data_IF_430539583937
#
_entry.id   IF_430539583937
#
_cell.length_a   1.000
_cell.length_b   1.000
_cell.length_c   1.000
_cell.angle_alpha   90.00
_cell.angle_beta   90.00
_cell.angle_gamma   90.00
#
_symmetry.space_group_name_H-M   'P 1'
#
loop_
_entity.id
_entity.type
_entity.pdbx_description
1 polymer ?
#
# COMPACT_ATOMS: atom_id res chain seq x y z
N UNK A 1 4.59 -1.24 -25.46
CA UNK A 1 4.79 -0.99 -24.08
C UNK A 1 3.97 -0.52 -23.49
N UNK A 2 4.78 -0.99 -22.26
CA UNK A 2 3.22 -0.42 -21.18
C UNK A 2 3.74 1.29 -20.98
N UNK A 3 3.41 1.64 -20.52
CA UNK A 3 3.29 3.26 -20.41
C UNK A 3 2.80 3.22 -18.59
N UNK A 4 3.97 3.30 -18.02
CA UNK A 4 3.89 4.27 -17.06
C UNK A 4 3.62 5.23 -16.88
N UNK A 5 1.39 5.35 -16.56
CA UNK A 5 1.12 6.12 -16.43
C UNK A 5 0.98 7.23 -15.21
N UNK A 6 2.47 7.49 -14.89
CA UNK A 6 2.27 8.04 -13.66
C UNK A 6 3.51 9.15 -14.79
N UNK A 7 3.40 10.43 -14.45
CA UNK A 7 4.56 11.73 -15.09
C UNK A 7 5.13 11.53 -13.62
N UNK A 8 6.12 11.51 -13.46
CA UNK A 8 7.04 12.17 -11.90
C UNK A 8 6.60 10.97 -10.89
N UNK A 9 7.51 11.13 -9.65
CA UNK A 9 7.49 10.59 -8.33
C UNK A 9 6.39 10.96 -7.64
N UNK A 10 5.81 9.81 -7.55
CA UNK A 10 4.36 9.63 -6.75
C UNK A 10 4.09 9.45 -5.36
N UNK A 11 3.09 9.47 -4.78
CA UNK A 11 2.67 9.56 -3.12
C UNK A 11 1.43 8.74 -3.54
N UNK A 12 1.65 7.09 -2.73
CA UNK A 12 0.75 6.42 -2.79
C UNK A 12 0.46 5.66 -1.65
N UNK A 13 -0.90 6.32 -1.03
CA UNK A 13 -1.01 6.10 0.63
C UNK A 13 -1.78 4.67 1.23
N UNK A 14 -0.98 3.86 1.87
CA UNK A 14 -1.77 2.76 2.38
C UNK A 14 -2.73 3.47 3.57
N UNK A 15 -3.97 3.50 3.68
CA UNK A 15 -4.93 4.36 4.02
C UNK A 15 -5.19 3.01 5.07
N UNK A 16 -5.50 3.99 6.50
CA UNK A 16 -5.85 3.24 7.65
C UNK A 16 -7.29 3.10 6.89
N UNK A 17 -8.10 2.28 7.95
CA UNK A 17 -9.32 1.83 7.64
C UNK A 17 -10.16 2.69 9.01
N UNK A 18 -10.74 3.57 8.76
CA UNK A 18 -11.96 4.46 10.04
C UNK A 18 -13.00 3.42 10.62
N UNK A 19 -13.11 3.36 11.48
CA UNK A 19 -13.80 2.26 12.08
C UNK A 19 -14.79 3.13 12.54
N UNK A 20 -16.08 2.76 13.44
CA UNK A 20 -16.99 3.41 14.24
C UNK A 20 -16.66 2.02 15.51
N UNK A 21 -17.61 2.72 16.64
CA UNK A 21 -17.48 1.72 18.16
C UNK A 21 -18.05 0.56 17.46
N UNK A 22 -18.69 0.18 16.33
CA UNK A 22 -19.04 -1.08 16.23
C UNK A 22 -18.29 -1.29 14.91
N UNK A 23 -17.22 -1.16 14.84
CA UNK A 23 -16.55 -1.96 13.84
C UNK A 23 -16.58 -1.88 12.49
N UNK A 24 -17.75 -0.70 11.81
CA UNK A 24 -18.03 -0.88 10.76
C UNK A 24 -17.49 0.28 9.94
N UNK A 25 -17.20 0.59 8.74
CA UNK A 25 -16.05 1.59 8.52
C UNK A 25 -17.15 3.20 8.41
N UNK A 26 -16.61 4.02 8.88
CA UNK A 26 -17.06 5.08 9.23
C UNK A 26 -16.73 6.00 7.95
N UNK A 27 -17.90 6.42 7.25
CA UNK A 27 -17.52 7.24 5.87
C UNK A 27 -17.41 8.53 6.35
N UNK A 28 -17.68 9.50 7.47
CA UNK A 28 -17.55 10.65 7.31
C UNK A 28 -16.30 10.63 7.88
N UNK A 29 -15.49 9.90 8.57
CA UNK A 29 -14.25 10.29 8.83
C UNK A 29 -13.39 9.54 7.98
N UNK A 30 -13.84 8.80 6.92
CA UNK A 30 -13.11 8.39 5.59
C UNK A 30 -13.22 9.64 5.03
N UNK A 31 -14.20 10.47 4.66
CA UNK A 31 -14.28 12.04 3.51
C UNK A 31 -13.14 12.68 4.25
N UNK A 32 -13.16 12.90 5.73
CA UNK A 32 -12.25 13.91 6.20
C UNK A 32 -10.86 13.56 5.96
N UNK A 33 -10.72 12.39 5.99
CA UNK A 33 -8.86 11.76 6.04
C UNK A 33 -8.49 11.74 3.97
N UNK A 34 -9.97 11.46 3.69
CA UNK A 34 -9.45 11.61 1.94
C UNK A 34 -9.51 13.33 1.56
N UNK A 35 -9.77 14.21 2.49
CA UNK A 35 -9.64 15.63 2.31
C UNK A 35 -8.60 16.29 2.77
N UNK A 36 -7.87 15.48 3.40
CA UNK A 36 -6.58 16.24 4.33
C UNK A 36 -5.51 15.60 3.14
N UNK A 37 -5.49 14.25 2.66
CA UNK A 37 -4.65 13.81 1.91
C UNK A 37 -4.50 14.38 0.28
N UNK A 38 -5.86 14.41 0.09
CA UNK A 38 -5.92 14.82 -1.68
C UNK A 38 -5.21 15.64 -2.12
N UNK A 39 -4.46 17.27 -1.87
CA UNK A 39 -4.10 17.78 -1.92
C UNK A 39 -2.53 17.71 -2.56
N UNK A 40 -1.76 16.15 -1.84
CA UNK A 40 -0.21 15.87 -1.45
C UNK A 40 -0.07 14.52 -2.09
N UNK A 41 -1.19 13.75 -2.41
CA UNK A 41 -0.69 12.08 -3.27
C UNK A 41 -1.56 12.15 -4.28
N UNK A 42 -1.06 11.02 -4.99
CA UNK A 42 -1.35 10.62 -6.47
C UNK A 42 -2.42 9.37 -5.87
N UNK A 43 -2.62 8.57 -5.18
CA UNK A 43 -3.28 7.68 -5.41
C UNK A 43 -3.78 6.72 -3.75
N UNK A 44 -4.37 6.32 -3.45
CA UNK A 44 -5.01 5.59 -2.15
C UNK A 44 -4.62 4.23 -2.30
N UNK A 45 -4.27 3.09 -1.27
CA UNK A 45 -4.21 1.76 -1.34
C UNK A 45 -5.36 0.98 0.17
N UNK A 46 -6.31 1.13 -0.23
CA UNK A 46 -7.24 0.44 0.89
C UNK A 46 -6.93 -0.41 1.44
N UNK A 47 -7.07 -0.67 2.34
CA UNK A 47 -7.05 -3.30 2.91
C UNK A 47 -5.82 -3.41 2.58
N UNK A 48 -4.81 -2.31 2.90
CA UNK A 48 -3.81 -3.07 2.92
C UNK A 48 -3.14 -3.26 4.29
N UNK A 49 -2.17 -3.64 4.76
CA UNK A 49 -1.77 -4.18 6.04
C UNK A 49 -1.66 -2.57 7.08
N UNK A 50 -1.75 -1.42 6.96
CA UNK A 50 -1.77 -0.19 7.26
C UNK A 50 -3.53 -0.23 7.54
N UNK A 51 -4.25 -0.36 6.88
CA UNK A 51 -5.81 -0.30 6.78
C UNK A 51 -6.31 -1.90 6.89
N UNK A 52 -5.66 -2.36 8.12
CA UNK A 52 -6.20 -3.87 8.40
C UNK A 52 -6.53 -5.02 7.87
N UNK A 53 -5.95 -4.67 6.40
CA UNK A 53 -6.64 -5.45 5.40
C UNK A 53 -7.51 -7.07 5.21
N UNK A 54 -5.77 -7.51 6.32
CA UNK A 54 -5.80 -8.56 6.27
C UNK A 54 -6.97 -9.54 7.55
N UNK A 55 -7.84 -8.92 8.10
CA UNK A 55 -8.35 -8.77 9.57
C UNK A 55 -9.87 -8.49 8.95
N UNK A 56 -10.31 -7.70 7.88
CA UNK A 56 -11.16 -7.08 7.56
C UNK A 56 -12.29 -8.49 7.28
N UNK A 57 -13.45 -8.10 7.05
CA UNK A 57 -14.40 -9.49 6.79
C UNK A 57 -14.75 -8.78 4.84
N UNK A 58 -15.27 -9.68 4.64
CA UNK A 58 -15.00 -9.41 3.00
C UNK A 58 -16.52 -8.36 2.75
N UNK A 59 -17.10 -8.30 4.10
CA UNK A 59 -18.36 -7.27 3.68
C UNK A 59 -17.81 -5.51 3.99
N UNK A 60 -17.10 -5.61 5.13
CA UNK A 60 -15.68 -4.65 5.58
C UNK A 60 -15.24 -4.01 4.51
N UNK A 61 -14.29 -4.73 3.89
CA UNK A 61 -13.50 -4.48 2.62
C UNK A 61 -14.40 -4.46 1.40
N UNK A 62 -15.40 -5.11 1.31
CA UNK A 62 -16.14 -4.27 0.38
C UNK A 62 -16.74 -2.76 0.05
N UNK A 63 -17.25 -2.68 1.56
CA UNK A 63 -17.58 -1.43 2.30
C UNK A 63 -16.95 -0.42 1.87
N UNK A 64 -15.52 -0.57 2.47
CA UNK A 64 -14.43 0.51 2.32
C UNK A 64 -13.88 0.79 0.71
N UNK A 65 -13.64 0.05 -0.81
CA UNK A 65 -13.86 -0.53 -1.62
C UNK A 65 -14.79 1.00 -2.40
N UNK A 66 -16.11 0.23 -2.35
CA UNK A 66 -17.06 0.99 -3.00
C UNK A 66 -17.21 2.69 -1.94
N UNK A 67 -16.87 2.42 -0.65
CA UNK A 67 -16.87 3.77 -0.53
C UNK A 67 -16.18 4.56 -0.05
N UNK A 68 -14.61 4.52 -0.75
CA UNK A 68 -13.63 5.17 -0.98
C UNK A 68 -13.85 5.80 -3.26
N UNK A 69 -14.06 4.47 -3.95
CA UNK A 69 -14.58 5.33 -5.13
C UNK A 69 -15.32 6.18 -5.20
N UNK A 70 -16.72 6.08 -4.46
CA UNK A 70 -17.62 7.02 -4.55
C UNK A 70 -17.80 8.29 -3.54
N UNK A 71 -16.34 8.34 -2.94
CA UNK A 71 -16.21 9.56 -1.99
C UNK A 71 -15.41 10.12 -3.18
N UNK A 72 -14.06 9.44 -3.83
CA UNK A 72 -13.53 9.91 -4.94
C UNK A 72 -13.98 10.58 -6.23
N UNK A 73 -14.99 9.77 -6.50
CA UNK A 73 -15.67 10.76 -7.39
C UNK A 73 -16.47 11.55 -7.20
N UNK A 74 -17.06 12.30 -5.86
CA UNK A 74 -17.89 13.49 -5.62
C UNK A 74 -16.81 14.48 -4.86
N UNK A 75 -15.24 14.19 -4.46
CA UNK A 75 -14.31 15.42 -4.24
C UNK A 75 -13.70 15.74 -5.18
N UNK A 76 -13.27 15.27 -6.33
CA UNK A 76 -12.82 15.13 -7.48
C UNK A 76 -12.05 16.64 -7.43
N UNK A 77 -10.89 16.58 -6.40
CA UNK A 77 -9.65 17.38 -6.98
C UNK A 77 -8.72 17.38 -7.79
N UNK A 78 -9.10 17.54 -8.91
CA UNK A 78 -7.94 17.89 -9.78
C UNK A 78 -7.29 16.89 -10.31
N UNK A 79 -8.21 15.54 -11.27
CA UNK A 79 -7.53 14.29 -11.84
C UNK A 79 -7.99 13.43 -10.76
N UNK A 80 -7.97 12.02 -11.73
CA UNK A 80 -8.85 10.95 -11.11
C UNK A 80 -7.38 10.66 -10.47
N UNK A 81 -7.32 9.87 -9.17
CA UNK A 81 -6.51 9.38 -8.10
C UNK A 81 -6.58 7.73 -8.44
N UNK A 82 -5.15 7.08 -8.06
CA UNK A 82 -5.66 6.13 -8.36
C UNK A 82 -5.94 5.18 -7.43
N UNK A 83 -6.53 4.55 -7.56
CA UNK A 83 -6.77 3.41 -6.74
C UNK A 83 -6.27 1.76 -6.32
N UNK A 84 -5.91 1.28 -5.36
CA UNK A 84 -5.21 0.12 -5.60
C UNK A 84 -6.18 -0.58 -4.38
N UNK A 85 -6.67 -1.61 -4.74
CA UNK A 85 -7.08 -2.94 -3.60
C UNK A 85 -6.02 -3.77 -3.34
N UNK A 86 -6.02 -3.21 -1.93
CA UNK A 86 -5.22 -4.28 -1.03
C UNK A 86 -5.89 -5.43 -0.86
N UNK A 87 -5.25 -6.67 -1.36
CA UNK A 87 -6.09 -8.16 -0.82
C UNK A 87 -5.43 -8.82 -0.63
N UNK A 88 -3.94 -8.39 0.54
CA UNK A 88 -3.40 -9.96 1.00
C UNK A 88 -3.87 -10.58 1.98
N UNK A 89 -3.76 -11.93 1.68
CA UNK A 89 -4.39 -13.48 2.48
C UNK A 89 -3.48 -13.93 2.97
N UNK A 90 -3.67 -14.98 3.46
CA UNK A 90 -3.47 -16.34 3.86
C UNK A 90 -2.91 -17.50 3.08
N UNK A 91 -3.72 -17.49 2.08
CA UNK A 91 -3.77 -18.14 0.57
C UNK A 91 -4.17 -17.57 -0.39
N UNK A 92 -3.12 -18.31 -1.61
CA UNK A 92 -3.27 -18.29 -3.14
C UNK A 92 -4.97 -17.98 -3.40
N UNK A 93 -5.93 -19.05 -2.70
CA UNK A 93 -6.94 -18.99 -2.80
C UNK A 93 -7.78 -17.88 -2.61
N UNK A 94 -7.54 -17.42 -1.37
CA UNK A 94 -8.25 -16.29 -0.62
C UNK A 94 -7.71 -14.99 -1.45
N UNK A 95 -6.55 -14.77 -1.95
CA UNK A 95 -5.76 -13.54 -2.74
C UNK A 95 -6.48 -13.45 -4.28
N UNK A 96 -6.97 -14.98 -4.72
CA UNK A 96 -7.92 -14.94 -5.89
C UNK A 96 -9.44 -14.70 -5.75
N UNK A 97 -9.96 -14.98 -4.70
CA UNK A 97 -11.00 -14.70 -4.01
C UNK A 97 -11.36 -13.19 -3.86
N UNK A 98 -10.17 -12.26 -3.22
CA UNK A 98 -10.35 -11.17 -3.25
C UNK A 98 -9.69 -10.28 -4.87
N UNK A 99 -9.39 -10.52 -5.21
CA UNK A 99 -8.91 -10.35 -6.51
C UNK A 99 -10.51 -9.99 -8.11
N UNK A 100 -10.93 -11.37 -7.34
CA UNK A 100 -11.93 -11.13 -8.51
C UNK A 100 -13.37 -10.26 -7.95
N UNK A 101 -13.25 -10.49 -6.47
CA UNK A 101 -14.27 -9.71 -5.81
C UNK A 101 -13.70 -8.06 -5.80
N UNK A 102 -12.34 -7.54 -6.24
CA UNK A 102 -11.74 -6.17 -6.76
C UNK A 102 -12.29 -5.99 -8.25
N UNK A 103 -12.42 -7.07 -9.10
CA UNK A 103 -12.24 -6.78 -10.58
C UNK A 103 -13.80 -6.50 -10.68
N UNK A 104 -14.92 -7.23 -10.21
CA UNK A 104 -16.25 -6.97 -9.54
C UNK A 104 -17.13 -5.66 -9.14
N UNK A 105 -16.05 -5.22 -8.44
CA UNK A 105 -16.30 -4.00 -7.73
C UNK A 105 -15.61 -2.92 -8.76
N UNK A 106 -15.28 -3.11 -10.13
CA UNK A 106 -14.63 -2.22 -10.61
C UNK A 106 -13.24 -1.73 -10.67
N UNK A 107 -12.60 -2.04 -9.37
CA UNK A 107 -11.05 -1.71 -8.97
C UNK A 107 -10.04 -1.83 -10.96
N UNK A 108 -9.13 -0.81 -10.63
CA UNK A 108 -8.08 -1.16 -11.90
C UNK A 108 -7.36 -1.96 -11.75
N UNK A 109 -6.46 -1.81 -10.28
CA UNK A 109 -5.39 -2.50 -10.12
C UNK A 109 -5.81 -3.28 -8.28
N UNK A 110 -4.57 -4.13 -8.27
CA UNK A 110 -4.42 -4.96 -7.12
C UNK A 110 -2.88 -4.96 -6.14
N UNK A 111 -2.87 -4.81 -5.18
CA UNK A 111 -1.50 -4.52 -4.20
C UNK A 111 -1.61 -6.09 -3.31
N UNK A 112 -0.91 -6.92 -3.52
CA UNK A 112 -0.24 -7.95 -2.79
C UNK A 112 0.50 -8.57 -2.27
N UNK A 113 0.75 -9.49 -1.29
CA UNK A 113 2.48 -10.13 -1.18
C UNK A 113 1.91 -11.58 -1.27
N UNK A 114 3.54 -12.35 -0.95
CA UNK A 114 3.17 -13.88 -0.59
C UNK A 114 2.13 -14.18 -0.18
N UNK A 115 1.40 -15.46 0.44
CA UNK A 115 1.03 -15.74 1.24
C UNK A 115 1.43 -16.05 1.98
N UNK A 116 0.82 -15.62 3.42
CA UNK A 116 1.40 -15.85 5.09
C UNK A 116 1.75 -17.43 5.39
N UNK A 117 2.38 -18.07 5.06
CA UNK A 117 2.84 -18.79 4.99
C UNK A 117 4.33 -19.03 5.12
N UNK A 118 5.56 -18.76 6.28
CA UNK A 118 6.31 -18.70 6.21
C UNK A 118 7.52 -19.30 5.53
N UNK A 119 8.39 -19.57 5.07
CA UNK A 119 9.14 -20.59 4.15
C UNK A 119 8.93 -21.01 3.05
N UNK A 120 7.86 -20.39 2.27
CA UNK A 120 7.54 -21.20 0.78
C UNK A 120 8.92 -21.02 -0.14
N UNK A 121 8.50 -21.52 -0.99
CA UNK A 121 10.01 -21.68 -2.00
C UNK A 121 9.45 -20.25 -2.78
N UNK A 122 10.72 -19.66 -3.71
CA UNK A 122 10.71 -18.80 -4.43
C UNK A 122 9.71 -18.81 -5.33
N UNK A 123 9.86 -19.97 -6.06
CA UNK A 123 9.06 -20.66 -7.39
C UNK A 123 7.32 -20.69 -6.81
N UNK A 124 7.02 -21.11 -5.08
CA UNK A 124 5.44 -20.90 -5.02
C UNK A 124 5.05 -19.50 -5.22
N UNK A 125 6.06 -18.70 -4.72
CA UNK A 125 5.57 -17.08 -4.50
C UNK A 125 5.42 -16.57 -6.25
N UNK A 126 6.25 -16.80 -7.35
CA UNK A 126 6.24 -17.20 -8.42
C UNK A 126 4.44 -17.23 -9.06
N UNK A 127 4.48 -18.29 -8.57
CA UNK A 127 3.44 -19.54 -9.33
C UNK A 127 2.02 -18.49 -8.23
N UNK A 128 2.34 -17.97 -7.19
CA UNK A 128 0.85 -17.13 -6.97
C UNK A 128 0.46 -16.05 -7.31
N UNK A 129 1.66 -15.56 -7.99
CA UNK A 129 1.62 -14.34 -8.39
C UNK A 129 0.70 -14.43 -10.01
N UNK A 130 1.41 -15.52 -10.70
CA UNK A 130 0.89 -15.90 -11.86
C UNK A 130 -0.59 -16.58 -11.71
N UNK A 131 -0.75 -17.17 -10.70
CA UNK A 131 -2.56 -17.84 -10.65
C UNK A 131 -3.25 -16.38 -10.41
N UNK A 132 -2.97 -15.18 -9.81
CA UNK A 132 -3.70 -14.34 -9.52
C UNK A 132 -3.91 -13.58 -10.94
N UNK A 133 -2.74 -13.32 -12.08
CA UNK A 133 -2.71 -12.72 -13.45
C UNK A 133 -3.37 -13.21 -13.90
N UNK A 134 -3.73 -14.65 -14.32
CA UNK A 134 -4.11 -15.48 -15.49
C UNK A 134 -5.54 -15.19 -14.85
N UNK A 135 -5.79 -15.19 -13.76
CA UNK A 135 -7.82 -15.27 -13.32
C UNK A 135 -8.25 -14.41 -12.95
N UNK A 136 -7.28 -12.73 -13.36
CA UNK A 136 -7.92 -11.81 -13.28
C UNK A 136 -7.55 -10.72 -14.67
N UNK A 137 -8.15 -9.58 -15.07
CA UNK A 137 -7.64 -8.60 -15.65
C UNK A 137 -7.35 -7.49 -15.10
N UNK A 138 -7.06 -7.57 -13.86
CA UNK A 138 -5.97 -6.02 -12.89
C UNK A 138 -5.07 -6.23 -13.15
N UNK A 139 -3.96 -4.63 -12.99
CA UNK A 139 -3.16 -4.46 -12.94
C UNK A 139 -2.70 -4.79 -11.84
N UNK A 140 -1.71 -5.51 -11.65
CA UNK A 140 -1.16 -5.86 -10.39
C UNK A 140 0.44 -5.01 -9.89
N UNK A 141 0.50 -4.85 -8.46
CA UNK A 141 1.61 -4.53 -7.67
C UNK A 141 2.31 -5.24 -6.70
N UNK A 142 3.30 -5.72 -7.01
CA UNK A 142 4.07 -6.26 -6.16
C UNK A 142 3.78 -5.80 -4.54
N UNK A 143 4.00 -6.69 -3.38
CA UNK A 143 4.67 -6.56 -2.39
C UNK A 143 5.74 -6.87 -2.10
N UNK A 144 6.65 -6.62 -1.70
CA UNK A 144 8.00 -7.28 -0.88
C UNK A 144 7.81 -6.97 0.49
N UNK A 145 7.04 -7.17 1.47
CA UNK A 145 6.93 -7.83 2.57
C UNK A 145 7.60 -8.66 3.70
N UNK A 146 8.02 -9.02 4.59
CA UNK A 146 8.82 -10.01 5.00
C UNK A 146 8.32 -10.20 6.86
N UNK A 147 8.09 -9.38 7.06
CA UNK A 147 7.54 -8.92 8.43
C UNK A 147 6.03 -9.74 8.54
N UNK A 148 5.33 -9.12 7.46
CA UNK A 148 3.82 -9.87 7.35
C UNK A 148 3.76 -11.24 7.07
N UNK A 149 4.17 -11.68 5.30
CA UNK A 149 4.07 -12.57 4.85
C UNK A 149 5.70 -13.96 5.19
N UNK A 150 6.20 -13.41 6.20
CA UNK A 150 7.49 -14.25 6.81
C UNK A 150 8.21 -14.87 5.53
N UNK A 151 8.33 -14.04 4.27
CA UNK A 151 9.09 -14.45 2.62
C UNK A 151 9.60 -12.94 2.05
N UNK A 152 10.62 -13.29 2.78
CA UNK A 152 11.61 -11.59 1.36
C UNK A 152 11.21 -12.50 0.08
N UNK A 153 11.23 -11.91 -0.80
CA UNK A 153 11.47 -11.73 -2.14
C UNK A 153 12.67 -11.50 -2.91
N UNK A 154 13.53 -12.13 -2.99
CA UNK A 154 14.61 -12.87 -4.12
C UNK A 154 14.31 -11.36 -5.32
N UNK A 155 15.91 -10.77 -5.92
CA UNK A 155 15.85 -9.65 -6.97
C UNK A 155 15.47 -10.72 -7.83
N UNK A 156 15.88 -12.56 -7.79
CA UNK A 156 15.50 -13.30 -9.28
C UNK A 156 13.78 -13.65 -8.96
N UNK A 157 13.53 -12.98 -7.87
CA UNK A 157 11.75 -14.01 -8.23
C UNK A 157 10.74 -12.42 -8.37
N UNK A 158 11.56 -11.09 -7.90
CA UNK A 158 10.96 -9.52 -8.28
C UNK A 158 10.94 -9.89 -9.89
N UNK A 159 12.09 -9.94 -10.29
CA UNK A 159 12.52 -9.87 -11.96
C UNK A 159 11.66 -10.79 -12.71
N UNK A 160 11.32 -12.31 -12.09
CA UNK A 160 10.53 -13.04 -12.66
C UNK A 160 9.19 -12.44 -13.11
N UNK A 161 8.41 -12.05 -11.96
CA UNK A 161 7.31 -11.48 -11.57
C UNK A 161 6.96 -10.22 -12.19
N UNK A 162 8.09 -9.56 -12.29
CA UNK A 162 7.79 -8.28 -12.87
C UNK A 162 7.45 -8.19 -14.85
N UNK A 163 7.94 -9.33 -15.34
CA UNK A 163 7.92 -10.12 -16.55
C UNK A 163 6.65 -10.31 -17.04
N UNK A 164 5.68 -10.30 -15.50
CA UNK A 164 4.58 -10.46 -15.97
C UNK A 164 3.52 -9.61 -16.84
N UNK A 165 2.57 -9.62 -17.83
CA UNK A 165 2.07 -8.04 -18.45
C UNK A 165 1.56 -6.93 -18.31
N UNK A 166 0.94 -7.54 -16.41
CA UNK A 166 0.13 -6.36 -16.16
C UNK A 166 0.78 -6.63 -14.62
N UNK A 167 1.76 -6.57 -14.50
CA UNK A 167 2.63 -6.13 -13.28
C UNK A 167 3.02 -5.14 -13.81
N UNK A 168 2.82 -4.19 -12.91
CA UNK A 168 3.11 -2.26 -13.22
C UNK A 168 3.67 -1.66 -12.58
N UNK A 169 4.03 -2.43 -10.67
CA UNK A 169 5.00 -1.84 -10.04
C UNK A 169 4.87 -2.84 -8.93
N UNK A 170 6.22 -1.66 -7.38
CA UNK A 170 6.43 -3.08 -6.74
C UNK A 170 6.72 -1.75 -5.38
N UNK A 171 6.09 -2.33 -4.06
CA UNK A 171 5.98 -1.44 -3.06
C UNK A 171 6.98 -2.50 -2.66
N UNK A 172 8.34 -2.28 -2.59
CA UNK A 172 9.78 -2.66 -1.64
C UNK A 172 9.57 -2.41 0.31
N UNK A 173 9.55 -3.23 0.91
CA UNK A 173 9.79 -3.11 2.07
C UNK A 173 10.95 -4.36 2.59
N UNK A 174 12.26 -3.79 2.18
CA UNK A 174 13.16 -5.36 2.25
C UNK A 174 13.67 -5.22 3.78
N UNK A 175 13.70 -6.27 4.37
CA UNK A 175 14.58 -6.39 5.48
C UNK A 175 16.12 -6.25 5.26
N UNK A 176 16.64 -5.41 4.27
CA UNK A 176 18.03 -4.85 3.91
C UNK A 176 17.87 -4.19 2.57
N UNK A 177 18.26 -3.10 3.15
CA UNK A 177 18.15 -1.88 2.06
C UNK A 177 18.31 -2.04 0.96
N UNK A 178 18.36 -2.39 -0.67
CA UNK A 178 18.29 -2.33 -1.83
C UNK A 178 19.84 -1.61 -2.05
N UNK A 179 20.77 -1.85 -3.08
CA UNK A 179 21.46 -1.28 -3.48
C UNK A 179 20.85 -0.54 -4.86
N UNK A 180 20.97 0.71 -5.46
CA UNK A 180 20.36 1.04 -6.74
C UNK A 180 20.76 -0.03 -7.73
N UNK A 181 21.49 -0.57 -7.92
CA UNK A 181 21.90 -1.41 -9.23
C UNK A 181 20.42 -2.40 -9.37
N UNK A 182 20.01 -2.93 -8.29
CA UNK A 182 18.75 -4.03 -8.44
C UNK A 182 17.77 -3.19 -8.31
N UNK A 183 17.77 -1.66 -7.71
CA UNK A 183 16.39 -1.39 -8.21
C UNK A 183 16.27 -1.05 -9.56
N UNK A 184 17.74 -0.61 -9.77
CA UNK A 184 17.46 -0.50 -11.51
C UNK A 184 16.85 -1.76 -12.77
N UNK A 185 17.70 -3.00 -11.87
CA UNK A 185 17.53 -4.10 -12.48
C UNK A 185 16.01 -4.57 -12.82
N UNK A 186 15.30 -4.17 -11.22
CA UNK A 186 13.69 -4.14 -10.91
C UNK A 186 13.10 -3.55 -12.26
N UNK A 187 13.53 -1.93 -12.60
CA UNK A 187 12.75 -0.85 -13.43
C UNK A 187 13.00 -1.49 -14.51
N UNK A 188 13.89 -1.91 -15.45
CA UNK A 188 13.97 -2.44 -16.32
C UNK A 188 13.20 -3.58 -16.93
N UNK A 189 12.62 -4.14 -15.60
CA UNK A 189 11.24 -5.02 -16.33
C UNK A 189 10.20 -4.22 -16.55
N UNK A 190 10.00 -2.87 -16.51
CA UNK A 190 8.80 -2.10 -16.64
C UNK A 190 8.50 -1.46 -15.64
N UNK A 191 8.05 -1.94 -14.41
CA UNK A 191 8.06 -1.69 -13.17
C UNK A 191 7.82 -0.82 -12.50
N UNK A 192 7.42 0.32 -12.06
CA UNK A 192 7.04 1.48 -10.49
C UNK A 192 7.96 0.86 -9.78
N UNK A 193 9.29 1.47 -8.65
CA UNK A 193 9.55 1.38 -8.10
C UNK A 193 9.06 2.28 -6.87
N UNK A 194 8.57 1.70 -5.91
CA UNK A 194 7.88 2.43 -4.84
C UNK A 194 8.89 2.17 -3.48
N UNK A 195 9.28 2.89 -2.77
CA UNK A 195 9.88 2.82 -1.68
C UNK A 195 8.80 2.33 -0.34
N UNK A 196 9.21 1.46 0.45
CA UNK A 196 8.42 1.01 1.32
C UNK A 196 8.51 1.15 3.18
N UNK A 197 9.61 1.79 3.12
CA UNK A 197 10.20 2.22 4.09
C UNK A 197 10.48 3.34 4.81
N UNK A 198 9.51 3.97 6.18
CA UNK A 198 9.93 5.42 6.20
C UNK A 198 10.87 6.21 6.04
N UNK A 199 12.02 5.43 6.41
CA UNK A 199 13.47 5.96 7.07
C UNK A 199 14.11 5.69 6.07
N UNK A 200 13.94 5.62 4.49
CA UNK A 200 14.27 5.72 3.07
C UNK A 200 14.10 6.74 2.21
N UNK A 201 12.98 7.18 2.59
CA UNK A 201 12.09 8.18 1.68
C UNK A 201 13.12 9.50 1.50
N UNK A 202 13.97 9.94 2.15
CA UNK A 202 14.86 11.53 1.82
C UNK A 202 16.07 10.99 1.72
N UNK A 203 16.62 9.55 1.59
CA UNK A 203 17.58 8.78 1.13
C UNK A 203 18.07 8.90 -0.37
N UNK A 204 19.19 8.51 -0.69
CA UNK A 204 20.23 8.81 -1.93
C UNK A 204 18.99 7.81 -2.79
N UNK A 205 18.46 6.74 -2.71
CA UNK A 205 18.25 5.43 -3.66
C UNK A 205 16.80 6.74 -4.77
N UNK A 206 17.06 6.50 -5.67
CA UNK A 206 16.11 6.74 -6.90
C UNK A 206 14.78 5.76 -7.60
N UNK A 207 13.75 6.06 -6.72
CA UNK A 207 12.34 5.79 -7.24
C UNK A 207 11.50 5.88 -8.21
N UNK A 208 10.76 5.40 -7.91
CA UNK A 208 9.66 6.22 -8.56
C UNK A 208 8.51 7.15 -7.96
N UNK A 209 8.61 6.49 -6.54
CA UNK A 209 7.48 7.07 -5.62
C UNK A 209 7.84 6.52 -4.49
N UNK A 210 6.82 6.51 -3.25
CA UNK A 210 6.47 5.84 -2.47
C UNK A 210 5.20 5.05 -1.91
N UNK A 211 5.33 3.92 -0.97
CA UNK A 211 3.90 3.49 0.19
C UNK A 211 4.43 3.39 0.99
N UNK A 212 4.20 5.32 1.90
CA UNK A 212 4.40 4.72 3.07
C UNK A 212 3.19 5.18 4.51
N UNK A 213 3.29 4.25 5.36
CA UNK A 213 2.02 4.46 6.37
C UNK A 213 2.32 6.17 7.06
N UNK A 214 3.82 6.92 7.26
CA UNK A 214 3.52 8.53 7.63
C UNK A 214 2.98 9.31 6.72
N UNK A 215 3.14 8.50 5.83
CA UNK A 215 1.59 9.48 4.44
C UNK A 215 0.20 10.01 4.80
N UNK A 216 -0.43 8.92 5.79
CA UNK A 216 -1.31 9.09 6.67
C UNK A 216 -1.66 10.35 7.44
N UNK A 217 -0.30 10.78 8.18
CA UNK A 217 -0.50 11.61 9.32
C UNK A 217 0.11 13.05 8.45
N UNK A 218 1.93 12.82 7.61
CA UNK A 218 2.24 13.77 6.99
C UNK A 218 2.67 13.66 5.29
N UNK A 219 1.52 13.74 5.07
CA UNK A 219 1.57 13.42 3.28
C UNK A 219 2.17 14.57 2.57
N UNK A 220 2.39 15.34 3.28
CA UNK A 220 2.68 16.63 2.17
C UNK A 220 4.68 16.58 2.96
N UNK A 221 5.07 16.04 3.58
CA UNK A 221 6.36 16.19 3.97
C UNK A 221 7.37 14.34 3.47
N UNK A 222 5.75 13.61 3.24
CA UNK A 222 6.49 12.21 2.20
C UNK A 222 6.40 12.85 0.94
N UNK A 223 5.78 13.88 0.53
CA UNK A 223 5.88 14.16 -0.72
C UNK A 223 7.00 15.08 -1.34
N UNK A 224 7.44 15.94 -0.38
CA UNK A 224 9.16 17.13 -0.28
C UNK A 224 9.59 15.99 -0.04
N UNK A 225 10.05 15.01 0.76
CA UNK A 225 11.06 13.99 0.65
C UNK A 225 11.23 13.14 -0.60
N UNK A 226 10.30 12.83 -1.05
CA UNK A 226 10.14 12.16 -2.63
C UNK A 226 10.64 12.81 -3.68
N UNK A 227 10.03 13.76 -4.08
CA UNK A 227 10.15 14.22 -5.03
C UNK A 227 11.52 15.48 -4.75
N UNK A 228 12.14 16.02 -4.03
CA UNK A 228 13.25 16.58 -3.82
C UNK A 228 14.31 16.08 -3.52
N UNK A 229 14.27 14.86 -3.09
CA UNK A 229 15.62 14.16 -2.21
C UNK A 229 16.12 15.09 -1.31
N UNK A 230 15.73 15.41 -0.57
CA UNK A 230 16.45 16.39 0.47
C UNK A 230 16.58 15.95 1.51
N UNK A 231 18.25 14.94 1.69
CA UNK A 231 18.54 14.46 3.10
C UNK A 231 18.48 15.38 4.24
N UNK A 232 18.05 16.80 4.24
CA UNK A 232 18.49 17.41 5.56
C UNK A 232 16.40 16.78 6.37
N UNK A 233 15.67 16.30 5.14
CA UNK A 233 14.21 15.81 5.96
C UNK A 233 14.33 14.13 6.38
N UNK A 234 15.59 13.81 6.38
CA UNK A 234 15.59 12.17 6.98
C UNK A 234 15.43 12.35 8.70
N UNK A 235 16.16 13.36 9.65
CA UNK A 235 16.55 13.67 10.74
C UNK A 235 14.87 13.66 10.99
N UNK A 236 13.93 14.64 10.45
CA UNK A 236 12.69 15.19 10.90
C UNK A 236 11.69 13.80 10.32
N UNK A 237 11.94 12.97 9.15
CA UNK A 237 11.25 11.84 9.18
C UNK A 237 11.56 10.50 10.50
N UNK A 238 13.16 10.17 10.66
CA UNK A 238 13.54 9.84 11.73
C UNK A 238 12.53 9.94 12.97
N UNK A 239 12.54 11.48 13.52
CA UNK A 239 12.34 11.82 14.70
C UNK A 239 10.22 11.76 14.34
N UNK A 240 9.43 11.62 13.34
CA UNK A 240 8.14 11.38 13.43
C UNK A 240 8.21 10.23 13.02
N UNK A 241 8.87 8.84 13.02
CA UNK A 241 8.38 7.57 12.64
C UNK A 241 8.40 7.10 14.32
N UNK A 242 9.85 7.49 14.92
CA UNK A 242 9.72 7.63 16.45
C UNK A 242 8.76 7.91 17.36
N UNK A 243 8.06 9.43 17.25
CA UNK A 243 7.32 9.81 17.81
C UNK A 243 5.77 9.33 17.57
N UNK A 244 5.76 8.55 16.04
CA UNK A 244 4.48 7.96 15.83
C UNK A 244 4.36 6.38 15.93
N UNK A 245 5.37 5.66 16.43
CA UNK A 245 5.96 4.50 16.68
C UNK A 245 5.44 3.82 15.49
N UNK A 246 5.87 4.03 14.44
CA UNK A 246 5.59 3.19 12.68
C UNK A 246 6.40 2.22 12.58
N UNK A 247 7.52 1.66 13.82
CA UNK A 247 8.34 0.86 13.35
C UNK A 247 7.53 -0.61 14.73
N UNK A 248 6.19 0.22 15.40
CA UNK A 248 5.84 -0.90 16.33
C UNK A 248 5.23 -2.02 15.59
N UNK A 249 4.57 -3.10 16.17
CA UNK A 249 4.35 -4.01 15.10
C UNK A 249 2.45 -3.39 15.08
N UNK A 250 1.65 -2.36 16.20
CA UNK A 250 0.71 -2.11 16.21
C UNK A 250 0.54 -0.44 15.29
N UNK A 251 1.32 -0.30 14.28
CA UNK A 251 2.01 1.08 14.08
C UNK A 251 0.08 1.56 13.40
N UNK A 252 -0.33 0.65 13.06
CA UNK A 252 -1.65 1.13 12.25
C UNK A 252 -2.65 1.66 13.26
N UNK A 253 -2.34 1.49 14.76
CA UNK A 253 -3.28 1.70 16.01
C UNK A 253 -3.10 2.82 16.14
N UNK A 254 -1.64 3.11 16.35
CA UNK A 254 -0.61 4.84 16.34
C UNK A 254 -1.51 6.14 15.70
N UNK A 255 -1.37 5.46 14.50
CA UNK A 255 -1.90 6.37 13.25
C UNK A 255 -3.43 6.90 13.59
N UNK A 256 -3.95 5.69 13.87
CA UNK A 256 -5.51 5.91 14.07
C UNK A 256 -5.65 6.44 15.18
N UNK A 257 -4.50 6.39 16.68
CA UNK A 257 -4.95 7.73 17.84
C UNK A 257 -4.18 9.01 17.42
N UNK A 258 -3.19 9.01 16.78
CA UNK A 258 -2.48 10.55 16.18
C UNK A 258 -3.70 11.29 15.49
N UNK A 259 -4.56 10.73 14.39
CA UNK A 259 -5.71 10.59 13.56
C UNK A 259 -7.32 11.33 14.31
N UNK A 260 -7.15 10.58 15.22
CA UNK A 260 -8.29 10.59 16.38
C UNK A 260 -7.69 12.14 16.83
N UNK A 261 -6.87 12.25 17.74
CA UNK A 261 -6.23 13.68 18.40
C UNK A 261 -6.35 15.04 17.43
N UNK A 262 -6.17 14.85 16.19
CA UNK A 262 -6.14 15.78 15.35
C UNK A 262 -7.74 15.80 14.86
N UNK A 263 -8.87 15.25 15.44
CA UNK A 263 -9.92 15.01 15.08
C UNK A 263 -10.36 15.06 13.65
N UNK A 264 -9.76 14.31 12.89
CA UNK A 264 -9.59 13.79 11.29
C UNK A 264 -10.87 12.40 11.49
N UNK A 265 -10.31 11.63 12.25
CA UNK A 265 -11.34 10.76 12.80
C UNK A 265 -11.91 10.39 14.13
N UNK A 266 -12.86 9.83 13.98
CA UNK A 266 -13.86 9.99 15.17
C UNK A 266 -13.55 9.05 16.09
N UNK A 267 -13.31 7.68 15.85
CA UNK A 267 -12.30 6.19 16.72
C UNK A 267 -11.37 5.90 16.66
N UNK A 268 -10.54 5.18 17.30
CA UNK A 268 -9.13 4.83 16.99
C UNK A 268 -9.50 3.77 17.28
N UNK A 269 -10.56 2.72 16.80
CA UNK A 269 -11.01 1.71 17.03
C UNK A 269 -10.26 0.52 15.97
N UNK A 270 -9.29 -0.26 16.33
CA UNK A 270 -8.69 -1.40 15.16
C UNK A 270 -9.56 -2.35 15.65
N UNK A 271 -9.28 -3.41 14.74
CA UNK A 271 -10.49 -5.07 14.54
C UNK A 271 -9.65 -5.79 15.82
N UNK A 272 -10.21 -6.48 16.50
CA UNK A 272 -9.47 -7.26 17.73
C UNK A 272 -10.01 -8.48 17.27
N UNK A 273 -10.15 -8.97 16.43
CA UNK A 273 -10.63 -10.29 16.13
C UNK A 273 -9.50 -11.18 15.32
N UNK A 274 -9.24 -12.22 15.10
CA UNK A 274 -8.16 -13.23 14.21
C UNK A 274 -9.19 -13.02 12.91
N UNK A 275 -8.24 -12.74 11.71
CA UNK A 275 -8.95 -12.96 10.15
C UNK A 275 -9.83 -13.78 10.32
N UNK A 276 -10.92 -13.75 9.79
CA UNK A 276 -12.08 -14.74 9.12
C UNK A 276 -12.03 -15.74 8.49
#
# INVERSE_FOLDING_TARGET
MRTSNMSGKSILVPLITPLNEQEQVCETSLKRLLNSLAPHVDGYIPCLTSGEGWRLSRQQWLQMLEMLEMLEMTLRHAGDKLVIAGIERSSTQEVLDFARLAQEAGARAVMFTSPFTPGISQQAIIDHYQAIHDATQLDIFMYNEAALSGNEKSLATLNAIARLPRVIGLKDSPSISRPQDQVDAIRQQGVDYFIGWETQLAGELESDGNVVSLANLEPLLCRQATVRQQPALSHEIATLNERYLLSAPDWYAQIKRELKARGVINSDRVLTGEAA
#
